data_IF_794812527994
#
_entry.id   IF_794812527994
#
_cell.length_a   1.000
_cell.length_b   1.000
_cell.length_c   1.000
_cell.angle_alpha   90.00
_cell.angle_beta   90.00
_cell.angle_gamma   90.00
#
_symmetry.space_group_name_H-M   'P 1'
#
loop_
_entity.id
_entity.type
_entity.pdbx_description
1 polymer ?
#
# COMPACT_ATOMS: atom_id res chain seq x y z
N UNK A 1 -10.91 -6.72 14.95
CA UNK A 1 -10.38 -7.69 14.02
C UNK A 1 -10.50 -8.10 12.77
N UNK A 2 -10.12 -7.87 11.78
CA UNK A 2 -10.37 -8.81 10.06
C UNK A 2 -9.86 -9.93 10.27
N UNK A 3 -10.84 -10.86 10.17
CA UNK A 3 -10.84 -12.05 10.36
C UNK A 3 -10.55 -12.58 8.53
N UNK A 4 -9.45 -13.69 8.40
CA UNK A 4 -9.01 -14.19 6.96
C UNK A 4 -10.08 -13.86 5.55
N UNK A 5 -11.59 -14.25 6.06
CA UNK A 5 -12.29 -14.79 5.19
C UNK A 5 -13.60 -13.44 5.16
N UNK A 6 -13.18 -12.20 5.89
CA UNK A 6 -13.28 -10.73 5.18
C UNK A 6 -12.73 -9.90 4.03
N UNK A 7 -13.22 -9.82 3.11
CA UNK A 7 -12.53 -8.53 2.27
C UNK A 7 -11.21 -8.04 2.89
N UNK A 8 -10.57 -8.21 1.65
CA UNK A 8 -9.18 -7.55 2.01
C UNK A 8 -9.52 -5.85 2.13
N UNK A 9 -8.64 -5.22 2.70
CA UNK A 9 -9.03 -3.71 3.48
C UNK A 9 -8.62 -3.15 1.68
N UNK A 10 -7.57 -2.97 1.29
CA UNK A 10 -6.80 -2.78 -0.10
C UNK A 10 -7.71 -2.26 -1.37
N UNK A 11 -9.04 -2.71 -0.92
CA UNK A 11 -10.20 -2.51 -2.10
C UNK A 11 -10.43 -3.08 -3.57
N UNK A 12 -9.59 -4.31 -2.99
CA UNK A 12 -9.33 -5.42 -4.29
C UNK A 12 -10.91 -6.12 -4.70
N UNK A 13 -11.64 -5.99 -3.40
CA UNK A 13 -12.61 -7.21 -3.98
C UNK A 13 -12.63 -8.43 -3.47
N UNK A 14 -10.88 -8.49 -2.99
CA UNK A 14 -11.44 -10.33 -2.79
C UNK A 14 -11.22 -10.25 -1.40
N UNK A 15 -10.83 -11.49 -1.11
CA UNK A 15 -11.09 -11.61 0.81
C UNK A 15 -9.73 -11.45 0.72
N UNK A 16 -9.29 -11.30 2.20
CA UNK A 16 -7.93 -10.89 2.93
C UNK A 16 -6.90 -12.00 2.49
N UNK A 17 -7.61 -13.84 2.38
CA UNK A 17 -6.56 -14.63 2.66
C UNK A 17 -6.03 -14.54 0.88
N UNK A 18 -6.61 -14.70 0.12
CA UNK A 18 -6.83 -14.88 -0.84
C UNK A 18 -6.18 -13.43 -1.72
N UNK A 19 -5.90 -12.13 -1.45
CA UNK A 19 -5.43 -10.95 -1.54
C UNK A 19 -3.86 -10.69 -0.89
N UNK A 20 -3.77 -9.89 0.66
CA UNK A 20 -2.78 -9.42 0.87
C UNK A 20 -1.72 -10.14 1.99
N UNK A 21 -2.71 -11.42 2.49
CA UNK A 21 -2.30 -12.41 3.33
C UNK A 21 -1.32 -13.39 2.85
N UNK A 22 -1.12 -13.89 2.22
CA UNK A 22 -0.22 -14.91 1.43
C UNK A 22 1.30 -13.78 1.34
N UNK A 23 0.80 -12.61 0.45
CA UNK A 23 2.64 -11.71 0.99
C UNK A 23 2.44 -11.57 2.07
N UNK A 24 2.00 -11.24 3.73
CA UNK A 24 2.52 -11.21 4.93
C UNK A 24 3.08 -12.33 5.53
N UNK A 25 2.21 -13.32 5.16
CA UNK A 25 2.86 -14.60 5.97
C UNK A 25 4.15 -15.24 5.47
N UNK A 26 4.41 -14.77 3.98
CA UNK A 26 5.29 -15.56 3.38
C UNK A 26 6.61 -14.19 3.17
N UNK A 27 6.76 -13.23 3.53
CA UNK A 27 7.28 -12.44 3.81
C UNK A 27 8.48 -12.95 4.09
N UNK A 28 9.21 -13.95 4.93
CA UNK A 28 10.26 -13.92 5.76
C UNK A 28 10.68 -15.16 4.64
N UNK A 29 10.01 -16.12 4.05
CA UNK A 29 10.14 -17.50 3.05
C UNK A 29 10.27 -17.34 1.66
N UNK A 30 9.99 -15.95 1.53
CA UNK A 30 9.69 -15.66 -0.27
C UNK A 30 8.92 -16.47 -1.03
N UNK A 31 8.38 -17.04 -0.54
CA UNK A 31 7.37 -18.13 -1.40
C UNK A 31 6.12 -17.99 -2.02
N UNK A 32 5.83 -16.14 -1.32
CA UNK A 32 5.19 -15.74 -2.32
C UNK A 32 5.50 -14.21 -2.36
N UNK A 33 5.76 -13.51 -2.78
CA UNK A 33 6.31 -11.96 -3.46
C UNK A 33 5.43 -11.20 -4.03
N UNK A 34 4.72 -9.64 -4.02
CA UNK A 34 4.44 -8.96 -4.66
C UNK A 34 5.28 -9.24 -6.43
N UNK A 35 4.12 -9.35 -7.54
CA UNK A 35 4.39 -9.31 -8.76
C UNK A 35 4.32 -7.83 -9.36
N UNK A 36 4.00 -7.16 -9.12
CA UNK A 36 3.72 -5.66 -9.43
C UNK A 36 3.92 -4.48 -8.54
N UNK A 37 4.33 -3.39 -8.26
CA UNK A 37 4.58 -2.61 -7.47
C UNK A 37 3.10 -1.76 -6.74
N UNK A 38 1.80 -2.24 -7.49
CA UNK A 38 0.64 -2.16 -7.09
C UNK A 38 0.58 -2.91 -6.15
N UNK A 39 0.92 -4.39 -6.45
CA UNK A 39 0.45 -5.29 -5.77
C UNK A 39 1.40 -5.45 -3.58
N UNK A 40 2.46 -4.86 -4.19
CA UNK A 40 3.00 -4.08 -2.88
C UNK A 40 2.73 -3.34 -2.10
N UNK A 41 2.03 -1.88 -3.20
CA UNK A 41 1.65 -1.02 -2.41
C UNK A 41 0.20 -1.69 -1.48
N UNK A 42 -0.60 -2.11 -2.09
CA UNK A 42 -1.62 -2.77 -1.67
C UNK A 42 -1.49 -2.93 -0.16
N UNK A 43 -0.81 -4.51 -0.77
CA UNK A 43 -0.45 -4.97 0.77
C UNK A 43 0.25 -4.37 2.40
N UNK A 44 0.99 -3.72 1.72
CA UNK A 44 1.55 -2.42 2.56
C UNK A 44 0.16 -1.43 3.35
N UNK A 45 -0.16 -0.94 2.81
CA UNK A 45 -1.58 -0.60 3.10
C UNK A 45 -2.84 -0.91 4.00
N UNK A 46 -2.78 -2.36 4.24
CA UNK A 46 -3.28 -3.49 4.56
C UNK A 46 -2.46 -4.02 5.54
N UNK A 47 -1.16 -3.60 5.72
CA UNK A 47 -0.07 -4.44 6.73
C UNK A 47 -0.03 -3.04 8.00
N UNK A 48 -0.26 -1.52 6.86
CA UNK A 48 -0.97 -0.64 8.54
C UNK A 48 -2.28 -0.88 8.94
N UNK A 49 -3.37 -1.15 8.01
CA UNK A 49 -4.47 -1.38 8.98
C UNK A 49 -4.58 -2.30 9.85
N UNK A 50 -3.74 -3.10 9.71
CA UNK A 50 -3.56 -4.60 10.99
C UNK A 50 -2.95 -4.57 11.68
N UNK A 51 -1.84 -3.20 11.47
CA UNK A 51 -0.28 -2.84 12.14
C UNK A 51 0.65 -4.08 12.65
N UNK A 52 0.51 -4.63 11.26
CA UNK A 52 1.69 -5.79 10.78
C UNK A 52 3.20 -4.61 10.38
N UNK A 53 3.46 -4.07 11.02
CA UNK A 53 4.49 -3.11 10.90
C UNK A 53 5.77 -4.14 10.67
N UNK A 54 5.83 -4.79 10.85
CA UNK A 54 7.33 -6.08 10.79
C UNK A 54 7.28 -5.71 9.27
N UNK A 55 6.13 -6.26 8.10
CA UNK A 55 5.33 -6.66 6.99
C UNK A 55 5.86 -4.83 6.68
N UNK A 56 5.73 -3.58 6.56
CA UNK A 56 6.21 -2.55 6.78
C UNK A 56 7.46 -2.68 6.54
N UNK A 57 8.21 -2.89 7.43
CA UNK A 57 10.11 -2.51 7.38
C UNK A 57 10.57 -3.70 6.69
N UNK A 58 9.83 -4.85 6.68
CA UNK A 58 10.77 -5.67 5.39
C UNK A 58 10.22 -5.59 4.03
N UNK A 59 9.30 -4.97 3.71
CA UNK A 59 9.02 -4.93 2.40
C UNK A 59 9.52 -3.00 2.42
N UNK A 60 10.25 -2.07 2.86
CA UNK A 60 10.79 -1.28 2.63
C UNK A 60 12.36 -1.09 2.38
N UNK A 61 12.55 -0.23 1.43
CA UNK A 61 14.09 -0.26 1.06
C UNK A 61 15.49 0.03 1.84
N UNK A 62 16.10 -0.95 2.81
CA UNK A 62 16.98 -0.37 3.80
C UNK A 62 18.10 0.85 3.71
N UNK A 63 18.25 1.08 2.38
CA UNK A 63 18.50 2.89 2.19
C UNK A 63 17.14 3.49 2.35
N UNK A 64 16.76 3.63 1.92
CA UNK A 64 15.49 5.04 2.49
C UNK A 64 14.16 4.59 3.71
N UNK A 65 14.97 3.69 4.73
CA UNK A 65 14.23 3.36 6.09
C UNK A 65 14.23 4.62 6.42
N UNK A 66 15.22 5.50 6.66
CA UNK A 66 15.56 7.39 7.29
C UNK A 66 14.89 7.14 8.63
N UNK A 67 15.33 5.94 9.33
CA UNK A 67 15.55 5.80 10.60
C UNK A 67 14.38 5.25 11.15
N UNK A 68 13.37 4.58 10.55
CA UNK A 68 11.70 4.35 10.73
C UNK A 68 12.53 2.68 11.29
N UNK A 69 11.36 2.41 12.71
CA UNK A 69 11.94 1.75 13.01
C UNK A 69 10.68 0.83 13.53
N UNK A 70 10.46 -0.24 14.02
CA UNK A 70 9.49 -0.97 14.81
C UNK A 70 8.88 -0.49 16.01
N UNK A 71 9.86 -0.14 16.54
CA UNK A 71 9.51 0.95 17.75
C UNK A 71 8.33 2.17 17.54
N UNK A 72 8.92 3.32 16.44
CA UNK A 72 8.28 4.06 16.12
C UNK A 72 7.19 3.51 15.50
N UNK A 73 7.19 2.86 14.68
CA UNK A 73 5.89 2.72 14.31
C UNK A 73 4.53 2.41 14.93
N UNK A 74 5.10 2.04 16.36
CA UNK A 74 4.21 1.06 17.71
C UNK A 74 4.05 2.30 18.26
N UNK A 75 4.68 3.38 18.12
CA UNK A 75 4.46 4.41 19.34
C UNK A 75 3.67 5.87 18.45
N UNK A 76 3.99 5.34 16.90
CA UNK A 76 3.50 6.60 16.42
C UNK A 76 1.33 6.78 16.22
N UNK A 77 0.95 7.63 15.34
CA UNK A 77 -0.28 7.69 15.56
C UNK A 77 -0.91 6.65 14.80
N UNK A 78 -1.90 5.92 15.22
CA UNK A 78 -2.33 4.81 14.98
C UNK A 78 -4.40 5.16 14.19
N UNK A 79 -4.34 5.97 12.96
CA UNK A 79 -5.27 6.41 12.41
C UNK A 79 -6.28 5.26 12.24
N UNK A 80 -7.60 5.62 12.09
CA UNK A 80 -8.92 4.56 11.63
C UNK A 80 -8.23 4.99 9.75
N UNK A 81 -8.00 4.06 9.38
CA UNK A 81 -8.02 3.71 7.80
C UNK A 81 -9.46 3.56 7.53
N UNK A 82 -9.75 4.39 6.40
CA UNK A 82 -10.89 3.81 5.98
C UNK A 82 -11.17 3.25 4.78
N UNK A 83 -10.14 3.43 3.96
CA UNK A 83 -10.10 2.90 1.98
C UNK A 83 -8.50 3.36 1.89
N UNK A 84 -8.36 2.56 0.46
CA UNK A 84 -7.65 2.68 -0.49
C UNK A 84 -8.46 2.85 -1.90
N UNK A 85 -7.60 3.64 -2.56
CA UNK A 85 -8.08 4.55 -3.88
C UNK A 85 -6.24 4.28 -4.67
N UNK A 86 -6.50 3.46 -5.26
CA UNK A 86 -5.09 3.55 -6.34
C UNK A 86 -5.45 4.25 -7.75
N UNK A 87 -4.81 5.03 -8.07
CA UNK A 87 -5.42 6.23 -9.27
C UNK A 87 -4.53 5.85 -10.51
N UNK A 88 -3.12 5.07 -10.48
CA UNK A 88 -2.28 4.68 -11.65
C UNK A 88 -1.23 3.92 -10.64
N UNK A 89 -0.89 2.99 -11.50
CA UNK A 89 0.50 2.22 -11.59
C UNK A 89 1.18 2.29 -12.75
N UNK A 90 2.55 2.03 -12.96
CA UNK A 90 3.54 1.60 -13.72
C UNK A 90 4.74 0.62 -13.31
N UNK A 91 5.65 0.29 -14.07
CA UNK A 91 6.54 -0.74 -14.17
C UNK A 91 7.36 -0.51 -15.66
N UNK A 92 8.77 -0.11 -14.82
CA UNK A 92 9.56 -0.36 -16.45
C UNK A 92 9.77 -1.66 -16.72
N UNK A 93 9.54 -1.91 -18.33
CA UNK A 93 9.32 -2.75 -19.07
C UNK A 93 10.56 -3.80 -18.09
N UNK A 94 10.19 -5.17 -18.23
CA UNK A 94 11.38 -6.54 -18.34
C UNK A 94 12.12 -6.66 -19.65
N UNK A 95 12.86 -5.22 -19.33
CA UNK A 95 14.29 -5.73 -20.63
C UNK A 95 14.23 -7.49 -20.81
N UNK A 96 14.33 -7.62 -21.94
CA UNK A 96 13.84 -9.25 -22.67
C UNK A 96 15.64 -9.08 -23.16
N UNK A 97 16.10 -9.84 -22.28
CA UNK A 97 17.27 -10.56 -21.93
C UNK A 97 17.46 -11.89 -22.68
N UNK A 98 17.31 -11.66 -23.98
CA UNK A 98 17.88 -12.25 -25.25
C UNK A 98 19.17 -11.90 -25.87
N UNK A 99 19.99 -10.68 -25.20
CA UNK A 99 21.39 -10.35 -25.59
C UNK A 99 21.87 -11.62 -24.33
N UNK A 100 22.51 -12.64 -25.31
CA UNK A 100 24.03 -13.20 -24.84
C UNK A 100 24.93 -12.16 -24.86
N UNK A 101 25.20 -11.86 -23.31
CA UNK A 101 26.44 -11.70 -23.36
C UNK A 101 26.23 -10.22 -21.94
N UNK A 102 26.11 -10.51 -20.81
CA UNK A 102 26.83 -10.28 -19.34
C UNK A 102 26.65 -8.64 -19.10
N UNK A 103 25.60 -8.67 -19.62
CA UNK A 103 25.06 -6.98 -19.35
C UNK A 103 24.06 -7.27 -17.87
N UNK A 104 24.58 -6.50 -16.64
CA UNK A 104 23.87 -6.70 -15.53
C UNK A 104 22.09 -6.17 -15.62
N UNK A 105 21.20 -6.45 -15.68
CA UNK A 105 20.27 -6.40 -16.13
C UNK A 105 19.87 -5.13 -14.91
N UNK A 106 19.31 -3.60 -15.34
CA UNK A 106 19.35 -2.84 -14.39
C UNK A 106 17.47 -3.26 -14.03
N UNK A 107 18.07 -2.64 -12.51
CA UNK A 107 16.58 -2.99 -11.81
C UNK A 107 15.25 -2.74 -12.18
N UNK A 108 14.44 -3.33 -12.33
CA UNK A 108 13.08 -3.01 -12.62
C UNK A 108 12.45 -1.79 -11.66
N UNK A 109 11.96 -0.46 -11.95
CA UNK A 109 11.67 0.12 -11.75
C UNK A 109 9.76 0.34 -11.66
N UNK A 110 9.15 0.62 -10.55
CA UNK A 110 7.63 0.76 -10.04
C UNK A 110 6.86 2.26 -9.45
N UNK A 111 5.94 2.16 -9.70
CA UNK A 111 5.61 4.12 -9.17
C UNK A 111 3.72 3.56 -9.20
N UNK A 112 3.48 3.72 -8.27
CA UNK A 112 1.94 3.63 -7.67
C UNK A 112 1.66 5.35 -6.94
N UNK A 113 0.77 5.80 -7.71
CA UNK A 113 -0.28 7.02 -7.13
C UNK A 113 -1.50 6.77 -6.28
N UNK A 114 -1.71 6.95 -5.12
CA UNK A 114 -2.70 6.29 -4.25
C UNK A 114 -3.59 7.27 -3.44
N UNK A 115 -4.40 7.56 -2.86
CA UNK A 115 -5.26 8.03 -1.80
C UNK A 115 -5.16 6.60 -0.64
N UNK A 116 -4.61 7.09 0.54
CA UNK A 116 -4.92 6.32 1.49
C UNK A 116 -5.68 7.17 2.53
N UNK A 117 -7.10 6.57 2.43
CA UNK A 117 -8.16 7.90 3.32
C UNK A 117 -7.76 7.23 4.98
N UNK A 118 -8.18 7.99 5.76
CA UNK A 118 -7.75 7.78 7.09
C UNK A 118 -8.61 9.06 7.88
N UNK A 119 -9.42 8.70 9.24
CA UNK A 119 -9.24 9.69 9.72
C UNK A 119 -8.70 9.20 11.16
N UNK A 120 -8.29 10.68 11.93
CA UNK A 120 -7.05 10.83 13.13
C UNK A 120 -7.97 12.21 13.82
N UNK A 121 -8.33 11.54 15.01
CA UNK A 121 -8.59 12.52 16.21
C UNK A 121 -10.06 13.95 16.16
N UNK A 122 -11.19 13.05 15.14
CA UNK A 122 -11.88 13.57 14.59
C UNK A 122 -11.95 14.10 12.87
N UNK A 123 -10.73 14.27 12.49
CA UNK A 123 -10.45 14.70 10.87
C UNK A 123 -10.33 13.50 10.00
N UNK A 124 -10.69 14.39 9.38
CA UNK A 124 -10.81 13.46 7.84
C UNK A 124 -9.61 14.08 7.23
N UNK A 125 -8.58 13.09 6.75
CA UNK A 125 -7.40 13.31 5.57
C UNK A 125 -6.90 11.91 4.90
N UNK A 126 -6.21 12.41 4.01
CA UNK A 126 -5.89 10.99 3.25
C UNK A 126 -4.10 11.51 2.96
N UNK A 127 -3.29 10.19 2.39
CA UNK A 127 -2.27 10.15 2.35
C UNK A 127 -2.39 10.30 1.03
N UNK A 128 -2.41 11.47 -0.04
CA UNK A 128 -1.94 11.22 -1.27
C UNK A 128 -1.14 11.01 -2.05
N UNK A 129 -0.75 10.47 -2.27
CA UNK A 129 1.06 10.02 -2.83
C UNK A 129 1.49 9.31 -4.17
N UNK A 130 2.60 9.75 -4.38
CA UNK A 130 3.36 8.82 -5.90
C UNK A 130 4.33 8.19 -5.38
N UNK A 131 4.49 6.99 -4.63
CA UNK A 131 5.03 6.23 -4.21
C UNK A 131 6.44 5.73 -5.81
N UNK A 132 7.11 5.28 -5.19
CA UNK A 132 8.44 4.84 -5.86
C UNK A 132 9.08 3.30 -5.57
N UNK A 133 9.10 2.75 -5.90
CA UNK A 133 9.19 1.05 -5.95
C UNK A 133 11.05 0.29 -6.97
N UNK A 134 11.35 -0.63 -6.09
CA UNK A 134 12.20 -0.89 -6.54
C UNK A 134 11.93 -2.61 -6.55
N UNK A 135 12.40 -3.23 -7.97
CA UNK A 135 12.15 -4.18 -8.29
C UNK A 135 14.08 -5.26 -7.90
N UNK A 136 14.42 -5.44 -6.32
CA UNK A 136 15.24 -6.45 -6.77
C UNK A 136 15.33 -7.70 -5.85
N UNK A 137 16.89 -8.31 -6.06
CA UNK A 137 16.54 -9.90 -5.15
C UNK A 137 15.77 -10.60 -5.30
N UNK A 138 14.95 -10.52 -6.30
CA UNK A 138 13.49 -11.33 -6.40
C UNK A 138 12.16 -10.53 -5.86
N UNK A 139 12.31 -9.68 -5.42
CA UNK A 139 10.75 -8.79 -5.26
C UNK A 139 11.14 -6.91 -5.42
N UNK A 140 9.98 -6.77 -4.87
CA UNK A 140 9.29 -5.13 -4.77
C UNK A 140 9.80 -4.70 -3.29
N UNK A 141 10.55 -3.40 -3.51
CA UNK A 141 10.90 -2.69 -2.31
C UNK A 141 9.71 -1.61 -2.70
N UNK A 142 9.42 -1.15 -1.83
CA UNK A 142 9.00 0.77 -1.30
C UNK A 142 10.30 1.44 -1.25
N UNK A 143 10.49 2.80 -2.22
CA UNK A 143 11.66 3.45 -1.83
C UNK A 143 11.72 4.61 -1.10
N UNK A 144 11.10 5.14 -1.63
CA UNK A 144 10.03 6.85 -1.80
C UNK A 144 9.10 7.58 -1.66
N UNK A 145 7.99 8.25 -1.40
CA UNK A 145 7.20 8.56 -1.97
C UNK A 145 7.03 10.30 -2.33
N UNK A 146 6.24 10.92 -2.87
CA UNK A 146 5.78 12.13 -2.91
C UNK A 146 4.77 12.67 -2.77
N UNK A 147 4.36 13.50 -2.00
CA UNK A 147 3.22 13.45 -1.16
C UNK A 147 2.49 14.96 -1.84
N UNK A 148 1.74 15.14 -2.12
CA UNK A 148 0.49 15.68 -2.52
C UNK A 148 -0.60 16.00 -1.85
N UNK A 149 -1.77 16.90 -1.89
CA UNK A 149 -2.31 17.26 -1.60
C UNK A 149 -3.91 16.91 -1.86
N UNK A 150 -4.68 16.18 -1.08
CA UNK A 150 -6.15 15.88 -1.23
C UNK A 150 -6.63 16.26 -1.07
N UNK A 151 -7.81 16.57 -2.22
CA UNK A 151 -9.30 17.15 -2.01
C UNK A 151 -10.13 16.11 -1.33
N UNK A 152 -10.54 16.97 -0.25
CA UNK A 152 -11.72 15.91 1.09
C UNK A 152 -12.88 16.07 -0.34
N UNK A 153 -13.51 14.54 -0.07
CA UNK A 153 -15.03 14.13 -0.70
C UNK A 153 -16.43 15.53 -0.39
N UNK A 154 -17.01 16.09 -1.51
CA UNK A 154 -17.95 16.69 -1.61
C UNK A 154 -18.99 15.89 -0.51
N UNK A 155 -20.15 16.36 -0.02
CA UNK A 155 -20.91 15.65 0.76
C UNK A 155 -22.01 14.36 -0.26
N UNK A 156 -22.11 14.62 -1.77
CA UNK A 156 -22.92 13.90 -2.26
C UNK A 156 -21.94 13.09 -2.76
N UNK A 157 -20.44 13.26 -2.71
CA UNK A 157 -19.81 11.92 -3.73
C UNK A 157 -19.47 10.75 -3.23
N UNK A 158 -19.17 9.41 -4.04
CA UNK A 158 -19.01 8.42 -3.14
C UNK A 158 -18.43 7.89 -2.33
N UNK A 159 -18.42 7.83 -0.99
CA UNK A 159 -17.67 7.40 -0.06
C UNK A 159 -16.50 7.10 -0.15
N UNK A 160 -15.50 7.26 0.76
CA UNK A 160 -14.21 6.82 0.72
C UNK A 160 -13.84 5.74 0.88
N UNK A 161 -14.71 4.86 2.42
CA UNK A 161 -14.55 3.94 2.64
C UNK A 161 -14.96 2.70 1.39
N UNK A 162 -15.35 2.89 0.00
CA UNK A 162 -15.84 2.11 -0.76
C UNK A 162 -17.00 1.34 -0.60
N UNK A 163 -18.11 1.90 0.28
CA UNK A 163 -19.58 1.09 0.56
C UNK A 163 -20.40 1.28 -0.13
N UNK A 164 -20.32 1.57 -1.39
CA UNK A 164 -21.31 2.10 -2.28
C UNK A 164 -22.34 3.21 -1.71
N UNK A 165 -22.03 3.57 -0.89
CA UNK A 165 -23.34 5.18 -0.31
C UNK A 165 -22.56 6.16 -0.81
N UNK A 166 -23.24 7.40 -0.68
CA UNK A 166 -23.00 8.86 -0.52
C UNK A 166 -21.76 9.06 0.71
N UNK A 167 -21.34 9.94 0.62
CA UNK A 167 -20.11 10.01 1.57
C UNK A 167 -21.28 10.71 2.85
N UNK A 168 -22.26 11.76 2.21
CA UNK A 168 -23.32 12.15 3.90
C UNK A 168 -23.61 11.20 4.43
N UNK A 169 -24.21 9.77 3.98
CA UNK A 169 -24.78 8.77 3.91
C UNK A 169 -23.84 7.55 4.65
N UNK A 170 -22.61 8.00 4.71
CA UNK A 170 -21.55 6.96 5.60
C UNK A 170 -20.47 7.87 6.49
N UNK A 171 -19.59 7.85 5.92
CA UNK A 171 -17.90 8.24 6.64
C UNK A 171 -18.31 10.09 7.10
N UNK A 172 -19.24 10.54 6.16
CA UNK A 172 -19.32 11.73 7.27
C UNK A 172 -20.24 12.13 8.39
N UNK A 173 -21.18 10.62 8.45
CA UNK A 173 -21.81 10.62 9.43
C UNK A 173 -20.90 10.50 10.79
N UNK A 174 -19.79 9.78 10.77
CA UNK A 174 -18.33 9.40 12.01
C UNK A 174 -17.82 10.33 12.34
N UNK A 175 -17.54 11.46 11.17
CA UNK A 175 -16.77 12.73 11.52
C UNK A 175 -17.08 13.06 12.86
#
# INVERSE_FOLDING_TARGET
MITTEQNCPCGSGKRYQDCCNPLHIHIDSGQVVARTPEQLMRSRYCAFVLKNFDYILKTHHPKYLNGLTLASLNTGPHPHWLGLEVLSSSETPAHNSQAANQAIAEPRHGTVTFKAWYKLEGELDAIYERSEFIYQTGRWYYNQGQQMTAKLPGRNDACVCHSGKKFKQCCLKSL
#
